data_IF_193443727421
#
_entry.id   IF_193443727421
#
_cell.length_a   1.000
_cell.length_b   1.000
_cell.length_c   1.000
_cell.angle_alpha   90.00
_cell.angle_beta   90.00
_cell.angle_gamma   90.00
#
_symmetry.space_group_name_H-M   'P 1'
#
loop_
_entity.id
_entity.type
_entity.pdbx_description
1 polymer ?
#
# COMPACT_ATOMS: atom_id res chain seq x y z
N UNK A 1 -11.12 -0.99 7.87
CA UNK A 1 -10.68 -2.12 7.08
C UNK A 1 -11.58 -2.76 6.19
N UNK A 2 -12.41 -2.35 6.68
CA UNK A 2 -13.92 -3.08 5.31
C UNK A 2 -14.56 -2.13 4.03
N UNK A 3 -14.11 -0.81 4.45
CA UNK A 3 -15.34 0.42 3.86
C UNK A 3 -14.12 0.21 2.40
N UNK A 4 -12.94 0.43 2.27
CA UNK A 4 -11.99 0.37 1.41
C UNK A 4 -11.98 -1.01 0.76
N UNK A 5 -12.12 -1.74 0.77
CA UNK A 5 -11.90 -3.40 0.36
C UNK A 5 -13.28 -3.33 -0.39
N UNK A 6 -14.45 -3.10 0.33
CA UNK A 6 -15.76 -3.11 -0.51
C UNK A 6 -15.67 -1.79 -1.63
N UNK A 7 -15.38 -0.79 -1.55
CA UNK A 7 -14.88 0.41 -2.51
C UNK A 7 -13.83 0.52 -3.81
N UNK A 8 -13.10 -1.17 -3.65
CA UNK A 8 -12.47 -1.37 -4.17
C UNK A 8 -12.71 -2.53 -5.06
N UNK A 9 -13.63 -3.19 -4.80
CA UNK A 9 -13.81 -4.94 -4.89
C UNK A 9 -12.78 -5.58 -4.42
N UNK A 10 -12.30 -5.40 -3.91
CA UNK A 10 -10.93 -6.17 -3.06
C UNK A 10 -11.11 -7.17 -1.56
N UNK A 11 -10.67 -8.52 -1.97
CA UNK A 11 -10.76 -9.34 -0.71
C UNK A 11 -9.67 -8.71 0.42
N UNK A 12 -10.76 -8.59 1.43
CA UNK A 12 -9.37 -8.22 2.59
C UNK A 12 -8.39 -9.00 2.96
N UNK A 13 -8.03 -9.68 2.72
CA UNK A 13 -6.85 -10.60 2.38
C UNK A 13 -5.87 -10.08 1.45
N UNK A 14 -6.33 -10.07 0.39
CA UNK A 14 -5.53 -8.90 -0.55
C UNK A 14 -4.88 -7.72 0.14
N UNK A 15 -6.02 -7.02 0.44
CA UNK A 15 -5.73 -5.62 0.78
C UNK A 15 -4.94 -5.61 1.86
N UNK A 16 -4.67 -6.52 3.07
CA UNK A 16 -3.80 -6.41 3.98
C UNK A 16 -2.37 -6.70 3.27
N UNK A 17 -1.81 -7.98 2.11
CA UNK A 17 -0.67 -8.32 1.49
C UNK A 17 -0.37 -6.79 1.06
N UNK A 18 -1.16 -6.32 0.51
CA UNK A 18 -0.74 -4.73 -0.36
C UNK A 18 -0.19 -3.65 0.47
N UNK A 19 -0.95 -3.76 1.76
CA UNK A 19 -1.02 -3.15 2.89
C UNK A 19 0.33 -3.02 3.45
N UNK A 20 0.61 -4.27 3.61
CA UNK A 20 2.03 -4.61 4.64
C UNK A 20 2.80 -4.45 3.27
N UNK A 21 2.67 -4.49 2.45
CA UNK A 21 3.76 -4.16 1.25
C UNK A 21 4.33 -2.97 0.96
N UNK A 22 3.00 -2.32 1.22
CA UNK A 22 3.27 -0.78 1.20
C UNK A 22 4.44 -0.25 2.01
N UNK A 23 3.94 -0.72 3.63
CA UNK A 23 4.75 -0.04 4.46
C UNK A 23 6.06 -0.66 4.70
N UNK A 24 6.13 -1.75 4.37
CA UNK A 24 7.30 -2.36 4.18
C UNK A 24 8.47 -2.00 3.21
N UNK A 25 8.17 -1.23 2.06
CA UNK A 25 9.13 -0.54 1.01
C UNK A 25 9.25 1.21 1.96
N UNK A 26 8.13 1.85 2.36
CA UNK A 26 8.13 2.63 3.12
C UNK A 26 9.56 2.87 4.23
N UNK A 27 9.06 2.00 4.91
CA UNK A 27 10.16 2.00 5.90
C UNK A 27 11.43 1.35 5.73
N UNK A 28 11.90 0.61 4.43
CA UNK A 28 12.39 0.10 3.79
C UNK A 28 13.41 1.40 3.57
N UNK A 29 12.94 2.54 3.05
CA UNK A 29 13.28 3.52 2.14
C UNK A 29 13.83 4.73 3.30
N UNK A 30 13.14 4.95 4.24
CA UNK A 30 13.24 6.01 5.11
C UNK A 30 14.51 5.60 6.18
N UNK A 31 14.89 3.97 6.10
CA UNK A 31 16.49 3.42 6.65
C UNK A 31 17.76 3.49 5.51
N UNK A 32 16.87 4.32 4.31
CA UNK A 32 18.08 4.79 3.55
C UNK A 32 18.38 3.42 2.76
N UNK A 33 17.48 1.95 2.61
CA UNK A 33 18.05 1.12 1.66
C UNK A 33 17.40 1.71 0.52
N UNK A 34 18.19 1.41 -0.69
CA UNK A 34 17.60 1.30 -1.99
C UNK A 34 16.94 0.52 -2.33
N UNK A 35 15.38 0.65 -2.40
CA UNK A 35 14.27 0.09 -2.58
C UNK A 35 14.35 -0.17 -4.33
N UNK A 36 14.51 -1.07 -4.66
CA UNK A 36 14.27 -0.74 -6.37
C UNK A 36 12.98 -1.02 -6.76
N UNK A 37 12.30 -0.86 -7.85
CA UNK A 37 11.03 -1.01 -8.61
C UNK A 37 9.85 -2.16 -7.59
N UNK A 38 9.26 -1.48 -6.81
CA UNK A 38 8.69 -2.25 -5.75
C UNK A 38 7.76 -3.40 -6.69
N UNK A 39 7.60 -4.32 -6.62
CA UNK A 39 6.81 -5.65 -7.26
C UNK A 39 5.86 -5.85 -6.78
N UNK A 40 4.77 -5.42 -7.11
CA UNK A 40 3.34 -6.23 -6.12
C UNK A 40 3.14 -7.16 -6.82
N UNK A 41 2.50 -8.17 -6.08
CA UNK A 41 1.42 -9.18 -6.64
C UNK A 41 0.77 -8.69 -7.90
N UNK A 42 1.06 -10.24 -8.79
CA UNK A 42 0.50 -9.88 -10.39
C UNK A 42 -0.95 -9.98 -10.22
N UNK A 43 -1.43 -8.47 -11.32
CA UNK A 43 -3.00 -8.08 -11.19
C UNK A 43 -2.78 -6.86 -10.05
N UNK A 44 -2.18 -6.26 -9.47
CA UNK A 44 -2.45 -5.09 -8.71
C UNK A 44 -2.73 -3.99 -9.45
N UNK A 45 -4.04 -3.47 -10.27
CA UNK A 45 -4.29 -2.18 -10.62
C UNK A 45 -3.64 -1.12 -9.83
N UNK A 46 -2.61 0.31 -10.67
CA UNK A 46 -2.14 1.41 -9.96
C UNK A 46 -3.11 2.14 -9.16
N UNK A 47 -4.45 2.05 -9.41
CA UNK A 47 -5.83 2.81 -8.97
C UNK A 47 -5.70 2.33 -8.00
N UNK A 48 -5.41 0.86 -7.51
CA UNK A 48 -5.95 0.58 -5.61
C UNK A 48 -4.78 0.80 -5.05
N UNK A 49 -3.25 0.49 -6.10
CA UNK A 49 -1.99 1.55 -5.05
C UNK A 49 -2.31 3.23 -4.49
N UNK A 50 -2.48 3.67 -5.69
CA UNK A 50 -2.85 5.39 -4.81
C UNK A 50 -4.04 5.66 -4.04
N UNK A 51 -5.11 4.68 -4.05
CA UNK A 51 -5.88 4.44 -3.17
C UNK A 51 -5.35 4.17 -1.58
N UNK A 52 -4.58 2.91 -1.10
CA UNK A 52 -4.37 2.51 -0.52
C UNK A 52 -2.83 3.44 0.12
N UNK A 53 -2.55 4.07 -0.71
CA UNK A 53 -1.29 5.10 0.10
C UNK A 53 -1.30 6.25 0.12
N UNK A 54 -2.87 6.78 -0.41
CA UNK A 54 -3.69 8.02 0.23
C UNK A 54 -4.60 7.71 1.61
N UNK A 55 -4.85 6.44 1.56
CA UNK A 55 -5.85 6.31 2.84
C UNK A 55 -4.14 6.23 4.12
N UNK A 56 -2.95 5.30 3.97
CA UNK A 56 -2.20 5.59 4.90
C UNK A 56 -1.79 6.80 5.37
N UNK A 57 -1.19 7.57 4.39
CA UNK A 57 -0.91 9.36 4.60
C UNK A 57 -2.22 9.94 4.90
N UNK A 58 -3.63 9.75 5.19
CA UNK A 58 -4.09 10.42 5.58
C UNK A 58 -4.30 9.93 7.11
N UNK A 59 -4.63 8.69 7.45
CA UNK A 59 -3.79 7.77 8.76
C UNK A 59 -3.10 7.94 9.22
N UNK A 60 -2.14 9.01 8.87
CA UNK A 60 0.00 8.61 9.21
C UNK A 60 0.54 7.74 9.68
N UNK A 61 -0.10 6.76 8.73
CA UNK A 61 0.97 5.60 8.50
C UNK A 61 2.22 5.84 8.09
N UNK A 62 2.10 6.61 6.78
CA UNK A 62 3.43 6.52 6.14
C UNK A 62 3.47 8.38 5.93
N UNK A 63 4.76 8.97 5.54
CA UNK A 63 4.44 10.57 5.66
C UNK A 63 4.25 10.76 4.09
N UNK A 64 3.42 11.68 3.98
CA UNK A 64 3.80 12.36 2.59
C UNK A 64 5.05 12.79 2.03
N UNK A 65 4.95 11.62 0.72
CA UNK A 65 6.20 11.68 0.00
C UNK A 65 5.88 12.73 -0.76
#
# INVERSE_FOLDING_TARGET
ALPICNSMGMSPANYITIKTCIIKDYLQRCNGKDVGKFRYPGGMDKTYRRKIIGFLQDNLWIGAS
#
